data_IF_158758008248
#
_entry.id   IF_158758008248
#
_cell.length_a   1.000
_cell.length_b   1.000
_cell.length_c   1.000
_cell.angle_alpha   90.00
_cell.angle_beta   90.00
_cell.angle_gamma   90.00
#
_symmetry.space_group_name_H-M   'P 1'
#
loop_
_entity.id
_entity.type
_entity.pdbx_description
1 polymer ?
#
# COMPACT_ATOMS: atom_id res chain seq x y z
N UNK A 1 -13.90 34.16 -0.84
CA UNK A 1 -14.33 33.24 -0.85
C UNK A 1 -13.53 32.39 -2.18
N UNK A 2 -13.15 33.12 -3.52
CA UNK A 2 -12.24 32.32 -4.08
C UNK A 2 -10.82 32.23 -3.33
N UNK A 3 -10.08 33.15 -2.84
CA UNK A 3 -8.69 33.18 -2.21
C UNK A 3 -8.87 32.05 -1.02
N UNK A 4 -9.48 32.22 -0.48
CA UNK A 4 -9.93 30.96 0.44
C UNK A 4 -9.79 29.81 -0.06
N UNK A 5 -10.71 29.37 -0.45
CA UNK A 5 -10.36 28.11 -1.54
C UNK A 5 -9.43 27.73 -2.21
N UNK A 6 -9.07 28.63 -3.21
CA UNK A 6 -7.49 28.71 -3.50
C UNK A 6 -6.16 28.43 -2.84
N UNK A 7 -6.28 28.86 -1.27
CA UNK A 7 -5.26 28.57 -0.56
C UNK A 7 -5.53 27.17 0.18
N UNK A 8 -6.89 26.86 0.18
CA UNK A 8 -7.33 25.65 0.55
C UNK A 8 -6.44 24.25 -0.06
N UNK A 9 -6.76 24.53 -1.84
CA UNK A 9 -6.50 24.03 -2.76
C UNK A 9 -4.75 23.36 -2.86
N UNK A 10 -4.34 24.87 -2.98
CA UNK A 10 -2.84 25.00 -2.52
C UNK A 10 -2.18 23.90 -1.81
N UNK A 11 -2.44 24.34 -0.15
CA UNK A 11 -2.43 23.80 1.49
C UNK A 11 -1.94 22.25 0.73
N UNK A 12 -3.39 21.83 0.12
CA UNK A 12 -3.57 20.47 0.05
C UNK A 12 -2.40 19.44 -1.23
N UNK A 13 -2.89 20.35 -1.90
CA UNK A 13 -1.87 20.16 -3.23
C UNK A 13 -0.26 20.04 -2.76
N UNK A 14 -0.21 20.82 -1.85
CA UNK A 14 1.25 21.15 -1.13
C UNK A 14 1.59 20.06 -0.37
N UNK A 15 0.37 19.28 -0.17
CA UNK A 15 0.96 18.20 1.37
C UNK A 15 1.28 17.33 0.78
N UNK A 16 -0.11 17.15 -0.62
CA UNK A 16 0.06 15.58 -1.54
C UNK A 16 1.79 15.69 -1.71
N UNK A 17 1.74 16.66 -2.38
CA UNK A 17 3.27 16.55 -3.20
C UNK A 17 4.29 16.10 -2.01
N UNK A 18 4.30 16.69 -1.20
CA UNK A 18 5.13 15.95 0.33
C UNK A 18 5.18 15.15 0.61
N UNK A 19 4.12 14.28 0.57
CA UNK A 19 3.79 13.05 0.85
C UNK A 19 4.50 12.35 0.05
N UNK A 20 4.53 12.75 -1.39
CA UNK A 20 4.41 11.54 -2.32
C UNK A 20 6.18 11.85 -2.38
N UNK A 21 6.61 13.07 -2.16
CA UNK A 21 8.14 13.21 -1.78
C UNK A 21 9.05 12.33 -0.80
N UNK A 22 8.49 12.19 0.27
CA UNK A 22 8.49 11.34 1.55
C UNK A 22 8.67 10.25 1.38
N UNK A 23 7.43 9.55 0.87
CA UNK A 23 7.38 8.43 -0.06
C UNK A 23 8.53 7.68 -0.70
N UNK A 24 8.98 8.85 -1.62
CA UNK A 24 9.57 8.36 -3.01
C UNK A 24 11.36 8.39 -2.35
N UNK A 25 11.13 9.02 -1.33
CA UNK A 25 12.70 9.36 -0.23
C UNK A 25 12.64 7.80 0.29
N UNK A 26 12.00 7.29 0.97
CA UNK A 26 11.54 6.40 1.81
C UNK A 26 12.28 4.84 0.92
N UNK A 27 11.37 4.90 -0.59
CA UNK A 27 11.30 3.94 -1.43
C UNK A 27 13.43 4.22 -1.84
N UNK A 28 13.80 5.21 -1.71
CA UNK A 28 15.64 5.83 -2.25
C UNK A 28 16.76 5.09 -1.41
N UNK A 29 15.98 5.38 -0.09
CA UNK A 29 16.78 5.03 1.34
C UNK A 29 16.52 3.45 1.53
N UNK A 30 15.54 3.38 1.15
CA UNK A 30 15.53 1.83 1.54
C UNK A 30 16.19 0.80 1.21
N UNK A 31 16.45 -0.55 1.49
CA UNK A 31 17.49 -1.43 0.95
C UNK A 31 16.46 -2.54 -0.44
N UNK A 32 17.03 -2.86 -1.11
CA UNK A 32 16.72 -3.67 -1.86
C UNK A 32 16.17 -5.26 -1.07
N UNK A 33 15.17 -6.39 -1.69
CA UNK A 33 14.96 -7.74 -0.72
C UNK A 33 16.27 -8.09 -1.24
N UNK A 34 16.30 -9.65 -0.50
CA UNK A 34 17.84 -9.80 -0.73
C UNK A 34 16.96 -11.40 -0.91
N UNK A 35 16.60 -11.61 0.33
CA UNK A 35 15.92 -13.11 0.31
C UNK A 35 15.14 -13.82 -0.71
N UNK A 36 15.93 -14.62 -1.16
CA UNK A 36 14.81 -15.55 -2.58
C UNK A 36 14.06 -15.92 -2.25
N UNK A 37 13.66 -16.48 -0.70
CA UNK A 37 12.35 -17.12 -0.80
C UNK A 37 11.41 -16.12 -0.87
N UNK A 38 11.28 -14.64 -0.48
CA UNK A 38 10.30 -13.86 -0.60
C UNK A 38 10.57 -13.48 -1.59
N UNK A 39 11.61 -13.17 -2.99
CA UNK A 39 11.81 -12.69 -4.06
C UNK A 39 10.78 -13.82 -5.12
N UNK A 40 11.25 -15.17 -4.90
CA UNK A 40 10.66 -16.17 -5.24
C UNK A 40 8.75 -15.93 -4.84
N UNK A 41 8.51 -16.19 -3.94
CA UNK A 41 7.00 -15.56 -3.13
C UNK A 41 6.43 -14.73 -4.69
N UNK A 42 7.18 -13.57 -4.19
CA UNK A 42 6.38 -12.70 -4.74
C UNK A 42 6.58 -12.82 -6.73
N UNK A 43 7.75 -12.93 -6.94
CA UNK A 43 7.60 -13.10 -8.97
C UNK A 43 6.59 -14.53 -8.59
N UNK A 44 6.20 -15.70 -8.33
CA UNK A 44 4.93 -16.39 -8.35
C UNK A 44 3.35 -15.67 -8.08
N UNK A 45 3.23 -15.07 -7.35
CA UNK A 45 1.82 -13.96 -6.63
C UNK A 45 2.19 -13.29 -8.13
N UNK A 46 2.89 -12.64 -9.08
CA UNK A 46 3.04 -11.33 -9.27
C UNK A 46 2.15 -12.24 -11.02
N UNK A 47 2.74 -13.35 -11.47
CA UNK A 47 2.54 -14.77 -12.42
C UNK A 47 1.35 -14.76 -12.44
N UNK A 48 0.93 -15.17 -11.37
CA UNK A 48 -0.92 -16.05 -10.99
C UNK A 48 -1.72 -14.73 -11.15
N UNK A 49 -1.42 -13.47 -10.64
CA UNK A 49 -2.20 -12.33 -11.06
C UNK A 49 -1.95 -11.37 -12.14
N UNK A 50 -1.63 -11.89 -13.14
CA UNK A 50 -1.13 -11.64 -14.58
C UNK A 50 -0.59 -10.28 -14.57
N UNK A 51 0.20 -9.81 -13.48
CA UNK A 51 1.15 -8.45 -13.31
C UNK A 51 2.05 -8.62 -14.26
N UNK A 52 2.07 -8.03 -15.28
CA UNK A 52 3.24 -8.03 -16.17
C UNK A 52 4.35 -7.04 -16.11
N UNK A 53 4.07 -5.84 -15.10
CA UNK A 53 4.76 -4.71 -15.26
C UNK A 53 5.91 -5.32 -13.79
N UNK A 54 7.52 -4.92 -14.50
CA UNK A 54 8.61 -5.20 -13.04
C UNK A 54 7.69 -4.69 -11.63
N UNK A 55 7.70 -5.30 -10.79
CA UNK A 55 7.18 -5.32 -9.46
C UNK A 55 8.40 -5.06 -8.43
N UNK A 56 8.94 -3.85 -8.00
CA UNK A 56 10.27 -3.77 -6.55
C UNK A 56 9.80 -4.48 -5.38
N UNK A 57 10.38 -5.29 -4.90
CA UNK A 57 10.39 -5.79 -3.99
C UNK A 57 11.69 -4.99 -2.36
N UNK A 58 11.57 -3.52 -1.81
CA UNK A 58 12.58 -3.41 -0.89
C UNK A 58 11.73 -3.60 0.59
N UNK A 59 13.05 -3.23 1.40
CA UNK A 59 13.01 -3.05 3.23
C UNK A 59 13.07 -2.20 3.79
N UNK A 60 12.41 -1.87 4.54
CA UNK A 60 12.80 -0.30 5.12
C UNK A 60 12.53 -0.60 6.71
N UNK A 61 13.70 -0.17 7.95
CA UNK A 61 13.29 0.15 9.33
C UNK A 61 12.54 1.27 9.65
N UNK A 62 12.30 1.84 8.58
CA UNK A 62 11.55 3.39 8.80
C UNK A 62 10.02 3.58 8.63
N UNK A 63 9.51 1.86 7.88
CA UNK A 63 8.24 1.96 8.41
C UNK A 63 7.64 1.27 8.91
N UNK A 64 6.10 1.05 9.54
CA UNK A 64 5.94 0.48 10.55
C UNK A 64 4.66 -0.33 10.14
N UNK A 65 4.65 -0.26 8.95
CA UNK A 65 3.31 -0.96 7.55
C UNK A 65 4.04 -1.20 6.55
N UNK A 66 3.71 -2.32 5.59
CA UNK A 66 3.96 -2.21 3.83
C UNK A 66 3.33 -0.86 3.28
N UNK A 67 4.36 -0.97 2.29
CA UNK A 67 3.56 0.60 1.75
C UNK A 67 4.10 0.53 0.03
N UNK A 68 2.65 0.07 -0.18
CA UNK A 68 2.94 0.35 -1.98
C UNK A 68 2.95 1.79 -2.32
N UNK A 69 4.84 1.95 -3.08
CA UNK A 69 4.46 3.15 -4.18
C UNK A 69 4.95 3.07 -5.33
N UNK A 70 4.12 4.09 -6.17
CA UNK A 70 4.49 4.47 -7.67
C UNK A 70 3.48 3.78 -9.01
N UNK A 71 3.68 4.45 -9.72
CA UNK A 71 2.39 3.36 -10.66
C UNK A 71 2.83 2.46 -11.90
N UNK A 72 4.01 3.39 -12.68
CA UNK A 72 4.56 2.68 -13.74
C UNK A 72 5.77 1.14 -13.22
N UNK A 73 6.21 1.44 -12.14
CA UNK A 73 7.14 0.80 -11.82
C UNK A 73 6.72 0.11 -10.17
N UNK A 74 5.72 -0.40 -9.98
CA UNK A 74 4.83 -0.71 -7.88
C UNK A 74 6.05 -1.16 -7.47
N UNK A 75 6.50 -0.64 -6.19
CA UNK A 75 7.31 -0.88 -5.57
C UNK A 75 6.93 -1.54 -4.06
N UNK A 76 7.11 -2.42 -3.41
CA UNK A 76 6.56 -3.02 -2.63
C UNK A 76 7.52 -2.88 -1.33
N UNK A 77 7.43 -1.90 -0.39
CA UNK A 77 7.91 -1.50 0.86
C UNK A 77 7.55 -2.29 1.70
N UNK A 78 8.77 -2.90 2.57
CA UNK A 78 8.06 -4.12 3.75
C UNK A 78 8.87 -3.96 5.14
N UNK A 79 8.40 -3.46 6.48
CA UNK A 79 9.21 -3.51 7.35
C UNK A 79 10.18 -4.31 7.87
N UNK A 80 10.91 -4.13 7.71
CA UNK A 80 12.45 -4.95 8.23
C UNK A 80 12.47 -6.00 8.93
N UNK A 81 11.33 -5.46 10.11
CA UNK A 81 10.87 -6.32 11.45
C UNK A 81 10.15 -8.00 10.92
N UNK A 82 9.44 -7.28 10.19
CA UNK A 82 8.75 -8.36 9.54
C UNK A 82 9.11 -9.14 8.81
N UNK A 83 9.48 -8.95 7.91
CA UNK A 83 10.83 -9.83 7.17
C UNK A 83 11.58 -11.31 7.68
N UNK A 84 12.06 -10.45 9.10
CA UNK A 84 12.64 -11.14 10.33
C UNK A 84 11.79 -12.14 10.74
N UNK A 85 10.76 -11.38 11.37
CA UNK A 85 9.33 -12.03 12.76
C UNK A 85 8.79 -12.83 11.82
N UNK A 86 8.36 -12.98 10.77
CA UNK A 86 6.69 -13.43 10.14
C UNK A 86 7.12 -14.95 9.17
N UNK A 87 6.52 -15.92 9.74
CA UNK A 87 7.12 -17.54 8.47
C UNK A 87 6.39 -17.00 7.49
N UNK A 88 7.24 -18.02 6.76
CA UNK A 88 7.35 -17.98 4.95
C UNK A 88 5.92 -18.11 4.78
N UNK A 89 4.74 -18.75 5.33
CA UNK A 89 3.20 -18.41 4.61
C UNK A 89 2.75 -17.37 4.76
N UNK A 90 2.64 -16.74 6.22
CA UNK A 90 2.54 -15.64 6.90
C UNK A 90 2.87 -14.16 5.54
N UNK A 91 3.91 -14.46 5.46
CA UNK A 91 4.84 -13.61 4.58
C UNK A 91 4.45 -13.71 3.31
N UNK A 92 3.96 -14.82 2.65
CA UNK A 92 3.16 -15.18 1.19
C UNK A 92 2.02 -14.71 1.07
N UNK A 93 1.26 -14.64 2.67
CA UNK A 93 -0.10 -14.37 2.14
C UNK A 93 -0.24 -12.34 2.28
N UNK A 94 1.00 -11.87 3.06
CA UNK A 94 0.49 -10.54 3.15
C UNK A 94 1.26 -9.98 1.67
N UNK A 95 2.55 -10.49 0.97
CA UNK A 95 2.65 -10.29 -0.51
C UNK A 95 1.50 -10.68 -1.17
N UNK A 96 1.07 -11.36 -0.89
CA UNK A 96 -0.51 -12.25 -1.87
C UNK A 96 -1.35 -10.98 -1.73
N UNK A 97 -1.44 -10.09 -0.65
CA UNK A 97 -2.40 -8.86 -0.65
C UNK A 97 -1.93 -7.58 -1.24
N UNK A 98 -0.61 -7.54 -0.43
CA UNK A 98 0.24 -6.31 -1.81
C UNK A 98 0.18 -6.43 -3.08
N UNK A 99 0.45 -7.87 -3.91
CA UNK A 99 0.24 -7.64 -5.40
C UNK A 99 -1.41 -7.46 -5.73
N UNK A 100 -2.16 -7.62 -4.84
CA UNK A 100 -3.44 -7.61 -5.30
C UNK A 100 -3.98 -5.65 -5.35
N UNK A 101 -3.38 -5.44 -4.62
CA UNK A 101 -3.15 -3.93 -5.36
C UNK A 101 -2.42 -3.45 -6.08
N UNK A 102 -1.18 -4.14 -6.00
CA UNK A 102 -0.45 -4.18 -7.85
C UNK A 102 -1.25 -4.07 -8.97
N UNK A 103 -2.33 -5.58 -8.89
CA UNK A 103 -2.61 -5.84 -9.98
C UNK A 103 -3.88 -4.98 -10.26
N UNK A 104 -4.24 -4.30 -9.29
CA UNK A 104 -5.72 -3.33 -9.78
C UNK A 104 -5.02 -1.97 -9.61
N UNK A 105 -4.19 -1.52 -9.37
CA UNK A 105 -3.15 -0.17 -9.86
C UNK A 105 -3.63 0.92 -8.87
N UNK A 106 -3.67 0.15 -7.93
CA UNK A 106 -4.85 1.06 -6.55
C UNK A 106 -3.41 1.85 -6.10
N UNK A 107 -1.97 2.13 -6.27
CA UNK A 107 -1.48 3.57 -6.75
C UNK A 107 -2.10 4.59 -7.48
N UNK A 108 -2.32 4.53 -8.72
CA UNK A 108 -3.25 4.97 -9.60
C UNK A 108 -4.39 5.88 -8.89
N UNK A 109 -5.20 5.09 -8.39
CA UNK A 109 -6.49 5.52 -7.77
C UNK A 109 -6.48 6.09 -6.83
N UNK A 110 -5.43 5.74 -5.77
CA UNK A 110 -5.51 6.75 -4.58
C UNK A 110 -4.88 7.94 -5.20
N UNK A 111 -4.33 8.04 -5.74
CA UNK A 111 -3.28 8.94 -6.65
C UNK A 111 -4.92 10.17 -7.54
N UNK A 112 -5.56 9.75 -8.14
CA UNK A 112 -6.62 10.67 -8.41
C UNK A 112 -7.54 10.67 -7.40
N UNK A 113 -7.75 10.14 -6.78
CA UNK A 113 -8.93 10.06 -5.38
C UNK A 113 -8.49 11.29 -4.87
N UNK A 114 -7.07 11.75 -4.49
CA UNK A 114 -6.37 12.75 -3.70
C UNK A 114 -6.62 13.81 -4.28
N UNK A 115 -5.95 14.03 -5.47
CA UNK A 115 -6.38 15.33 -6.75
C UNK A 115 -7.97 15.54 -6.80
N UNK A 116 -8.57 14.63 -6.79
CA UNK A 116 -9.94 14.59 -7.14
C UNK A 116 -11.10 15.19 -5.59
N UNK A 117 -10.16 15.30 -4.41
CA UNK A 117 -10.15 15.63 -3.14
C UNK A 117 -9.91 17.28 -2.80
N UNK A 118 -9.37 17.22 -3.68
CA UNK A 118 -8.85 19.04 -3.21
C UNK A 118 -9.56 20.52 -3.80
N UNK A 119 -9.80 20.14 -4.62
CA UNK A 119 -11.09 21.33 -4.96
C UNK A 119 -12.51 21.30 -4.46
N UNK A 120 -12.75 20.13 -3.95
CA UNK A 120 -13.93 19.57 -3.20
C UNK A 120 -13.87 19.47 -1.60
N UNK A 121 -12.38 19.65 -1.00
CA UNK A 121 -12.14 19.66 -0.31
C UNK A 121 -13.49 19.60 1.34
N UNK A 122 -14.22 20.59 1.20
CA UNK A 122 -15.19 20.73 2.33
C UNK A 122 -16.27 20.12 1.89
N UNK A 123 -16.63 19.50 0.61
CA UNK A 123 -17.62 18.54 0.28
C UNK A 123 -17.59 17.24 1.27
N UNK A 124 -18.65 16.87 2.12
CA UNK A 124 -18.60 15.87 2.84
C UNK A 124 -19.03 14.34 2.02
N UNK A 125 -20.20 14.55 0.69
CA UNK A 125 -20.56 13.78 0.34
C UNK A 125 -19.14 13.02 -0.58
N UNK A 126 -18.20 13.99 -0.88
CA UNK A 126 -16.85 13.59 -2.07
C UNK A 126 -16.25 12.30 -0.58
N UNK A 127 -16.02 13.31 0.88
CA UNK A 127 -15.32 12.03 1.74
C UNK A 127 -15.96 11.14 2.25
N UNK A 128 -17.41 10.91 2.29
CA UNK A 128 -17.86 9.29 2.24
C UNK A 128 -17.49 8.96 1.41
N UNK A 129 -18.04 8.77 -0.26
CA UNK A 129 -17.41 8.34 -1.53
C UNK A 129 -15.91 8.07 -1.30
N UNK A 130 -14.83 8.58 -0.89
CA UNK A 130 -13.39 8.38 -0.65
C UNK A 130 -13.36 7.37 -0.14
N UNK A 131 -14.28 7.12 1.30
CA UNK A 131 -13.85 6.53 2.29
C UNK A 131 -14.61 5.05 1.58
N UNK A 132 -15.66 4.72 0.94
CA UNK A 132 -16.41 4.02 0.47
C UNK A 132 -15.45 3.32 -0.33
N UNK A 133 -15.16 3.86 -1.25
CA UNK A 133 -13.86 3.34 -2.62
C UNK A 133 -12.83 2.90 -1.76
N UNK A 134 -11.96 3.45 -0.80
CA UNK A 134 -10.84 2.69 0.42
C UNK A 134 -11.34 1.16 1.20
N UNK A 135 -12.69 1.38 1.64
CA UNK A 135 -12.65 0.05 1.96
C UNK A 135 -13.02 -1.08 0.88
N UNK A 136 -13.96 -0.88 -0.45
CA UNK A 136 -13.61 -1.48 -1.34
C UNK A 136 -12.59 -2.39 -1.75
N UNK A 137 -11.69 -1.29 -2.10
CA UNK A 137 -10.26 -1.54 -2.53
C UNK A 137 -9.79 -2.86 -1.21
N UNK A 138 -10.07 -2.58 -0.06
CA UNK A 138 -9.44 -3.21 0.85
C UNK A 138 -10.57 -5.25 0.66
N UNK A 139 -11.39 -4.94 1.07
CA UNK A 139 -12.21 -5.96 1.11
C UNK A 139 -12.02 -7.17 -0.56
N UNK A 140 -11.93 -6.16 -1.56
CA UNK A 140 -11.26 -6.61 -2.98
C UNK A 140 -9.73 -7.28 -2.88
N UNK A 141 -9.17 -6.75 -2.04
CA UNK A 141 -7.63 -7.27 -2.07
C UNK A 141 -7.84 -8.27 -1.14
N UNK A 142 -8.29 -8.33 0.06
CA UNK A 142 -8.41 -9.48 0.73
C UNK A 142 -8.80 -10.84 0.34
N UNK A 143 -10.50 -10.76 -0.68
CA UNK A 143 -11.15 -11.66 -1.23
C UNK A 143 -9.88 -12.63 -2.28
N UNK A 144 -9.30 -11.55 -3.37
CA UNK A 144 -8.28 -11.80 -3.63
C UNK A 144 -7.12 -12.85 -3.57
N UNK A 145 -6.77 -12.72 -1.97
CA UNK A 145 -5.46 -12.95 -1.16
C UNK A 145 -6.25 -14.61 -0.74
N UNK A 146 -7.53 -14.42 -0.30
CA UNK A 146 -8.22 -15.54 0.36
C UNK A 146 -8.60 -16.20 -0.80
N UNK A 147 -8.60 -16.25 -1.90
CA UNK A 147 -9.09 -16.91 -3.59
C UNK A 147 -7.41 -17.82 -3.77
N UNK A 148 -6.44 -17.53 -3.10
CA UNK A 148 -5.06 -17.94 -3.54
C UNK A 148 -4.60 -19.34 -2.33
N UNK A 149 -5.83 -19.16 -1.54
CA UNK A 149 -5.71 -20.58 -0.63
C UNK A 149 -4.77 -20.46 0.47
N UNK A 150 -4.72 -19.12 1.02
CA UNK A 150 -4.48 -18.66 2.11
C UNK A 150 -5.07 -18.86 2.85
N UNK A 151 -4.83 -19.38 4.41
CA UNK A 151 -6.12 -19.63 5.90
C UNK A 151 -6.69 -18.48 6.25
N UNK A 152 -7.59 -17.81 5.56
CA UNK A 152 -8.45 -17.00 6.07
C UNK A 152 -7.97 -16.51 8.00
N UNK A 153 -7.35 -17.78 8.16
CA UNK A 153 -7.37 -17.65 10.05
C UNK A 153 -6.38 -16.68 10.28
N UNK A 154 -5.25 -17.93 9.65
CA UNK A 154 -3.64 -17.45 9.41
C UNK A 154 -4.38 -15.91 8.90
N UNK A 155 -4.37 -15.91 8.01
CA UNK A 155 -4.35 -14.24 7.06
C UNK A 155 -4.86 -13.41 8.11
N UNK A 156 -6.03 -13.02 8.63
CA UNK A 156 -6.45 -12.40 9.26
C UNK A 156 -5.47 -11.85 10.74
N UNK A 157 -4.99 -13.00 11.19
CA UNK A 157 -4.21 -12.85 12.11
C UNK A 157 -3.11 -12.26 12.32
N UNK A 158 -2.40 -12.84 11.11
CA UNK A 158 -0.99 -12.19 10.66
C UNK A 158 -1.15 -10.58 9.90
N UNK A 159 -2.46 -10.74 9.01
CA UNK A 159 -2.57 -9.04 9.18
C UNK A 159 -2.94 -8.12 10.35
N UNK A 160 -3.78 -8.90 11.70
CA UNK A 160 -3.90 -8.02 12.84
C UNK A 160 -2.45 -7.85 13.17
N UNK A 161 -1.98 -8.87 13.51
CA UNK A 161 -0.54 -8.60 13.81
C UNK A 161 -0.07 -7.65 13.73
N UNK A 162 0.06 -7.92 12.09
CA UNK A 162 1.06 -6.42 11.27
C UNK A 162 0.18 -5.53 11.83
N UNK A 163 -1.19 -4.86 11.85
CA UNK A 163 -1.47 -3.77 12.32
C UNK A 163 -0.94 -3.37 13.03
N UNK A 164 -1.23 -4.10 14.06
CA UNK A 164 -0.76 -4.00 15.51
C UNK A 164 0.53 -3.26 15.75
N UNK A 165 1.64 -3.84 15.46
CA UNK A 165 2.45 -3.32 15.17
C UNK A 165 3.08 -2.25 14.37
N UNK A 166 1.82 -1.92 13.60
CA UNK A 166 2.15 -0.61 12.56
C UNK A 166 1.90 0.49 13.54
N UNK A 167 0.61 -0.03 14.43
CA UNK A 167 0.13 1.30 15.29
C UNK A 167 1.21 1.50 16.53
N UNK A 168 1.92 0.59 17.41
CA UNK A 168 2.90 0.55 17.90
C UNK A 168 3.98 1.16 17.90
N UNK A 169 4.45 1.74 16.29
CA UNK A 169 5.13 2.80 16.50
C UNK A 169 5.16 3.64 15.75
N UNK A 170 3.30 3.95 15.84
CA UNK A 170 3.19 5.64 15.36
C UNK A 170 2.09 6.17 16.56
N UNK A 171 2.91 5.68 17.20
CA UNK A 171 2.25 6.27 19.18
C UNK A 171 3.40 6.46 19.79
#
# INVERSE_FOLDING_TARGET
>A
MAIAWALGCLLLAARLVVGHARARRLVAESRAMTDRQALGARAELCAEAGVRREVGLRVSGSVGAPVLYGVKRPTILLPEDWVESLAAEDLRALLAHEVAHVRRGDCLANLVQRICEIPAFFHPAVWLASRRIALAREELADGWALSRGVDARGYARSLAAAAERAQGRLG
#
